data_IF_761742451179
#
_entry.id   IF_761742451179
#
_cell.length_a   1.000
_cell.length_b   1.000
_cell.length_c   1.000
_cell.angle_alpha   90.00
_cell.angle_beta   90.00
_cell.angle_gamma   90.00
#
_symmetry.space_group_name_H-M   'P 1'
#
loop_
_entity.id
_entity.type
_entity.pdbx_description
1 polymer ?
#
# COMPACT_ATOMS: atom_id res chain seq x y z
N UNK A 1 8.80 -2.30 -11.74
CA UNK A 1 7.39 -2.55 -12.32
C UNK A 1 7.60 -2.70 -13.53
N UNK A 2 8.60 -1.92 -14.47
CA UNK A 2 7.75 -2.12 -16.07
C UNK A 2 8.04 -3.22 -16.30
N UNK A 3 9.28 -3.78 -15.50
CA UNK A 3 10.14 -5.23 -16.70
C UNK A 3 9.72 -6.45 -16.40
N UNK A 4 8.40 -6.47 -15.10
CA UNK A 4 7.86 -7.80 -15.02
C UNK A 4 6.26 -7.84 -14.69
N UNK A 5 5.93 -6.58 -14.35
CA UNK A 5 4.55 -6.45 -14.42
C UNK A 5 3.93 -5.92 -15.80
N UNK A 6 4.20 -5.46 -16.60
CA UNK A 6 4.02 -4.66 -17.66
C UNK A 6 3.76 -6.04 -18.69
N UNK A 7 4.67 -6.76 -18.94
CA UNK A 7 4.76 -7.86 -19.91
C UNK A 7 3.76 -9.12 -19.41
N UNK A 8 3.41 -8.78 -18.03
CA UNK A 8 2.29 -10.16 -17.51
C UNK A 8 0.96 -9.39 -18.10
N UNK A 9 0.51 -8.05 -17.92
CA UNK A 9 -0.50 -7.45 -18.09
C UNK A 9 -0.54 -7.45 -19.40
N UNK A 10 0.34 -7.46 -19.84
CA UNK A 10 0.12 -7.19 -21.39
C UNK A 10 0.15 -8.68 -22.44
N UNK A 11 0.34 -9.80 -21.83
CA UNK A 11 0.23 -11.47 -21.86
C UNK A 11 -0.88 -11.69 -21.77
N UNK A 12 -1.43 -11.30 -20.31
CA UNK A 12 -3.26 -11.11 -20.18
C UNK A 12 -3.98 -10.31 -20.74
N UNK A 13 -3.66 -9.35 -21.66
CA UNK A 13 -4.70 -9.02 -22.48
C UNK A 13 -5.08 -7.97 -21.79
N UNK A 14 -4.83 -7.11 -20.93
CA UNK A 14 -5.08 -6.38 -19.96
C UNK A 14 -5.27 -4.87 -20.68
N UNK A 15 -6.40 -4.42 -20.90
CA UNK A 15 -6.70 -2.82 -20.94
C UNK A 15 -6.12 -1.87 -20.10
N UNK A 16 -5.58 -0.48 -20.69
CA UNK A 16 -4.60 0.26 -20.48
C UNK A 16 -5.13 0.95 -18.81
N UNK A 17 -6.09 0.97 -18.39
CA UNK A 17 -6.42 1.39 -17.29
C UNK A 17 -6.41 0.27 -16.16
N UNK A 18 -6.98 -1.56 -16.56
CA UNK A 18 -7.32 -2.20 -15.94
C UNK A 18 -5.52 -2.72 -15.51
N UNK A 19 -4.59 -2.67 -16.57
CA UNK A 19 -3.18 -2.70 -16.82
C UNK A 19 -2.76 -1.95 -14.86
N UNK A 20 -2.56 -0.65 -15.48
CA UNK A 20 -2.15 0.40 -14.12
C UNK A 20 -3.14 -0.52 -12.33
N UNK A 21 -4.05 -0.58 -12.56
CA UNK A 21 -4.91 -1.04 -11.26
C UNK A 21 -4.24 -2.26 -10.72
N UNK A 22 -3.96 -3.32 -11.81
CA UNK A 22 -3.56 -4.45 -11.66
C UNK A 22 -1.95 -4.34 -11.21
N UNK A 23 -1.11 -3.60 -11.35
CA UNK A 23 -0.07 -3.10 -11.32
C UNK A 23 0.46 -2.55 -9.59
N UNK A 24 -0.38 -1.86 -9.74
CA UNK A 24 -0.92 -1.04 -8.27
C UNK A 24 -1.26 -2.23 -6.91
N UNK A 25 -1.92 -2.55 -7.28
CA UNK A 25 -2.26 -4.42 -6.48
C UNK A 25 -0.81 -5.29 -6.31
N UNK A 26 -0.45 -5.29 -7.65
CA UNK A 26 0.77 -6.48 -7.72
C UNK A 26 1.69 -6.24 -6.55
N UNK A 27 2.47 -4.73 -6.88
CA UNK A 27 2.97 -4.31 -6.21
C UNK A 27 2.53 -4.39 -4.71
N UNK A 28 1.68 -4.35 -3.99
CA UNK A 28 0.93 -4.62 -2.46
C UNK A 28 1.56 -6.11 -2.55
N UNK A 29 0.83 -6.89 -3.47
CA UNK A 29 1.50 -8.36 -3.08
C UNK A 29 3.08 -8.88 -2.80
N UNK A 30 3.89 -8.33 -4.06
CA UNK A 30 5.61 -8.18 -4.02
C UNK A 30 5.63 -7.95 -2.18
N UNK A 31 5.02 -6.57 -1.79
CA UNK A 31 5.94 -5.74 -0.56
C UNK A 31 4.82 -6.91 0.65
N UNK A 32 4.02 -6.95 0.29
CA UNK A 32 3.56 -8.12 1.62
C UNK A 32 3.99 -9.34 1.91
N UNK A 33 3.97 -10.18 0.77
CA UNK A 33 4.44 -11.38 0.61
C UNK A 33 5.93 -11.14 0.83
N UNK A 34 6.73 -10.72 0.95
CA UNK A 34 8.59 -9.63 1.44
C UNK A 34 8.38 -9.79 2.90
N UNK A 35 7.69 -8.76 3.41
CA UNK A 35 7.12 -8.35 5.16
C UNK A 35 6.55 -9.44 5.92
N UNK A 36 5.54 -10.42 5.01
CA UNK A 36 4.94 -11.27 6.17
C UNK A 36 5.77 -12.33 6.10
N UNK A 37 6.53 -12.45 5.19
CA UNK A 37 7.31 -13.84 5.55
C UNK A 37 8.64 -13.49 6.34
N UNK A 38 9.11 -12.24 5.94
CA UNK A 38 10.63 -12.00 7.10
C UNK A 38 9.61 -11.77 8.39
N UNK A 39 8.23 -11.58 8.81
CA UNK A 39 8.14 -11.13 10.23
C UNK A 39 7.76 -12.23 10.47
N UNK A 40 6.83 -13.37 9.99
CA UNK A 40 7.08 -14.61 10.12
C UNK A 40 8.25 -15.42 10.57
N UNK A 41 9.23 -15.51 9.61
CA UNK A 41 10.25 -16.35 10.23
C UNK A 41 11.11 -15.57 11.73
N UNK A 42 11.20 -14.40 11.45
CA UNK A 42 11.73 -13.15 12.73
C UNK A 42 10.57 -13.62 14.09
N UNK A 43 8.98 -14.35 13.91
CA UNK A 43 8.33 -14.87 15.09
C UNK A 43 8.61 -16.42 15.29
N UNK A 44 8.30 -17.01 14.28
CA UNK A 44 8.94 -18.32 14.38
C UNK A 44 10.11 -19.00 15.23
N UNK A 45 11.35 -18.17 14.93
CA UNK A 45 12.56 -17.93 15.54
C UNK A 45 12.49 -17.76 17.01
N UNK A 46 11.83 -16.75 17.12
CA UNK A 46 12.21 -16.09 18.57
C UNK A 46 11.20 -16.68 19.70
N UNK A 47 11.17 -16.78 20.85
CA UNK A 47 11.26 -17.21 22.44
C UNK A 47 10.04 -16.74 22.35
N UNK A 48 8.90 -15.79 21.81
CA UNK A 48 7.61 -15.28 21.98
C UNK A 48 6.52 -16.29 20.98
N UNK A 49 7.16 -17.08 20.17
CA UNK A 49 5.96 -18.02 19.21
C UNK A 49 5.32 -18.62 19.98
N UNK A 50 4.08 -18.01 19.44
CA UNK A 50 2.89 -18.73 20.42
C UNK A 50 2.28 -18.63 21.63
N UNK A 51 3.66 -17.43 22.10
CA UNK A 51 3.85 -17.03 23.74
C UNK A 51 3.41 -15.92 23.74
N UNK A 52 2.11 -15.73 24.39
CA UNK A 52 1.49 -14.03 24.73
C UNK A 52 2.41 -13.19 25.49
N UNK A 53 2.54 -14.26 26.53
CA UNK A 53 3.49 -13.52 27.96
C UNK A 53 4.94 -13.24 27.68
N UNK A 54 5.89 -14.58 26.98
CA UNK A 54 7.09 -14.02 26.27
C UNK A 54 7.27 -12.83 25.80
N UNK A 55 6.36 -12.19 25.22
CA UNK A 55 6.54 -10.74 24.38
C UNK A 55 6.66 -9.87 25.41
N UNK A 56 6.60 -10.15 26.74
CA UNK A 56 7.32 -8.98 27.86
C UNK A 56 8.15 -9.24 28.67
N UNK A 57 8.98 -10.16 28.35
CA UNK A 57 10.27 -10.96 29.40
C UNK A 57 11.21 -9.55 28.37
N UNK A 58 12.63 -9.76 29.35
CA UNK A 58 13.28 -8.91 29.07
C UNK A 58 13.32 -7.79 28.89
N UNK A 59 12.62 -7.05 28.67
CA UNK A 59 11.72 -5.24 28.56
C UNK A 59 13.10 -4.31 29.93
N UNK A 60 13.85 -3.67 28.77
CA UNK A 60 13.45 -2.75 27.16
C UNK A 60 14.84 -3.91 26.62
N UNK A 61 13.75 -4.18 25.41
CA UNK A 61 14.96 -4.58 24.52
C UNK A 61 14.94 -3.39 23.34
N UNK A 62 15.95 -2.83 23.83
CA UNK A 62 16.74 -1.72 23.23
C UNK A 62 17.72 -2.35 22.03
N UNK A 63 18.09 -3.62 22.57
CA UNK A 63 19.27 -4.24 21.13
C UNK A 63 18.77 -5.40 20.39
N UNK A 64 18.17 -5.02 19.36
CA UNK A 64 17.61 -5.77 18.92
C UNK A 64 18.13 -6.01 17.65
N UNK A 65 17.93 -7.50 16.83
CA UNK A 65 18.50 -7.87 15.81
C UNK A 65 18.84 -6.83 14.52
N UNK A 66 19.19 -7.24 14.25
CA UNK A 66 19.78 -6.34 12.26
C UNK A 66 18.69 -6.65 11.50
N UNK A 67 18.13 -7.41 11.35
CA UNK A 67 17.03 -8.04 10.72
C UNK A 67 15.29 -7.26 11.34
N UNK A 68 15.37 -7.39 12.85
CA UNK A 68 14.44 -6.61 13.55
C UNK A 68 14.21 -5.44 12.77
N UNK A 69 15.08 -5.17 13.41
CA UNK A 69 15.52 -3.29 12.81
C UNK A 69 14.63 -3.26 11.13
N UNK A 70 15.77 -4.07 10.57
CA UNK A 70 15.57 -3.58 8.93
C UNK A 70 14.08 -3.44 9.07
N UNK A 71 12.99 -4.89 9.52
CA UNK A 71 11.95 -4.98 9.39
C UNK A 71 10.74 -3.83 10.08
N UNK A 72 11.36 -3.10 11.18
CA UNK A 72 10.51 -2.70 12.27
C UNK A 72 10.51 -0.70 11.13
N UNK A 73 11.94 -0.86 10.79
CA UNK A 73 12.19 0.42 9.94
C UNK A 73 11.47 0.44 8.43
N UNK A 74 11.60 -0.93 7.54
CA UNK A 74 11.30 -1.39 6.66
C UNK A 74 10.07 -1.03 6.51
N UNK A 75 8.89 -1.64 7.91
CA UNK A 75 7.58 -1.09 8.11
C UNK A 75 7.16 0.23 8.09
N UNK A 76 7.96 0.93 9.12
CA UNK A 76 7.52 2.07 9.48
C UNK A 76 7.34 3.21 7.97
N UNK A 77 8.79 2.68 7.05
CA UNK A 77 8.89 3.58 5.96
C UNK A 77 7.73 3.25 4.91
N UNK A 78 7.43 2.44 4.63
CA UNK A 78 6.26 1.79 3.90
C UNK A 78 4.73 2.50 4.40
N UNK A 79 4.62 2.83 5.56
CA UNK A 79 3.18 3.39 6.21
C UNK A 79 3.44 5.05 5.91
N UNK A 80 4.14 5.32 6.06
CA UNK A 80 5.07 6.92 6.05
C UNK A 80 4.44 7.09 4.41
N UNK A 81 5.08 6.23 3.92
CA UNK A 81 4.79 6.29 2.09
C UNK A 81 2.96 6.11 1.56
N UNK A 82 2.62 5.35 2.28
CA UNK A 82 1.27 5.42 2.17
C UNK A 82 0.60 6.56 2.40
N UNK A 83 0.62 7.20 3.81
CA UNK A 83 0.25 8.24 4.15
C UNK A 83 0.47 9.60 3.09
N UNK A 84 1.50 9.72 2.69
CA UNK A 84 1.46 10.51 1.32
C UNK A 84 0.20 10.06 -0.20
N UNK A 85 0.73 8.64 -0.25
CA UNK A 85 -0.37 7.89 -1.36
C UNK A 85 -1.67 8.61 -1.31
N UNK A 86 -2.34 8.15 0.21
CA UNK A 86 -3.62 8.18 0.48
C UNK A 86 -4.15 9.51 0.01
N UNK A 87 -3.33 11.09 0.16
CA UNK A 87 -3.37 12.11 -0.17
C UNK A 87 -3.23 12.23 -1.85
N UNK A 88 -2.93 11.39 -2.72
CA UNK A 88 -2.73 11.57 -4.01
C UNK A 88 -4.08 10.80 -4.64
N UNK A 89 -4.35 9.68 -3.99
CA UNK A 89 -5.19 9.15 -4.82
C UNK A 89 -6.64 9.46 -4.77
N UNK A 90 -7.72 9.13 -5.95
CA UNK A 90 -9.34 9.69 -5.15
C UNK A 90 -9.49 9.20 -4.05
N UNK A 91 -10.12 10.08 -3.63
CA UNK A 91 -10.33 10.55 -2.14
C UNK A 91 -11.78 9.20 -2.35
N UNK A 92 -11.90 8.25 -1.29
CA UNK A 92 -12.72 7.30 -0.94
C UNK A 92 -14.05 7.51 0.16
N UNK A 93 -15.37 6.74 -0.03
CA UNK A 93 -16.19 6.89 1.11
C UNK A 93 -15.48 7.10 2.35
N UNK A 94 -14.55 6.24 3.11
CA UNK A 94 -13.60 5.91 3.86
C UNK A 94 -12.41 6.49 3.95
N UNK A 95 -12.23 7.74 2.95
CA UNK A 95 -10.85 8.50 3.52
C UNK A 95 -10.35 9.20 5.04
N UNK A 96 -11.57 9.02 5.70
CA UNK A 96 -10.67 9.96 7.16
C UNK A 96 -11.18 8.87 7.74
N UNK A 97 -11.50 7.37 7.60
CA UNK A 97 -11.08 6.40 8.83
C UNK A 97 -9.61 5.86 8.13
N UNK A 98 -9.57 5.15 7.11
CA UNK A 98 -8.40 5.49 6.54
C UNK A 98 -6.87 6.44 7.26
N UNK A 99 -7.52 7.37 6.74
CA UNK A 99 -6.83 8.42 7.51
C UNK A 99 -6.15 8.48 8.81
N UNK A 100 -6.97 8.01 9.64
CA UNK A 100 -6.98 7.93 11.07
C UNK A 100 -5.93 6.68 11.82
N UNK A 101 -6.48 5.86 10.80
CA UNK A 101 -5.93 4.56 10.56
C UNK A 101 -4.21 4.65 10.49
N UNK A 102 -3.75 5.02 9.38
CA UNK A 102 -2.59 5.68 9.07
C UNK A 102 -1.82 6.89 10.30
N UNK A 103 -2.62 7.88 10.61
CA UNK A 103 -1.90 8.35 12.09
C UNK A 103 -1.42 7.39 12.98
N UNK A 104 -2.85 6.51 13.31
CA UNK A 104 -2.20 5.76 14.91
C UNK A 104 -1.53 4.44 14.42
N UNK A 105 -1.43 4.24 13.42
CA UNK A 105 -0.63 3.30 13.19
C UNK A 105 0.94 3.35 13.07
N UNK A 106 1.08 4.39 12.28
CA UNK A 106 2.45 4.90 12.12
C UNK A 106 3.11 5.41 13.60
N UNK A 107 1.78 6.00 14.17
CA UNK A 107 2.45 6.21 15.43
C UNK A 107 2.75 5.03 17.03
N UNK A 108 1.89 4.20 16.21
CA UNK A 108 2.10 2.71 17.28
C UNK A 108 3.11 1.96 17.08
N UNK A 109 3.59 2.23 15.33
CA UNK A 109 5.17 1.29 14.42
C UNK A 109 6.07 2.27 15.05
N UNK A 110 6.31 3.43 15.27
CA UNK A 110 7.80 3.83 15.66
C UNK A 110 7.31 4.03 17.41
N UNK A 111 6.30 4.37 18.06
CA UNK A 111 6.40 4.14 19.45
C UNK A 111 7.15 2.52 20.17
N UNK A 112 6.27 1.86 19.93
CA UNK A 112 6.68 0.41 19.36
C UNK A 112 8.14 0.33 19.55
N UNK A 113 8.67 0.87 18.77
CA UNK A 113 10.32 1.06 17.91
C UNK A 113 10.72 1.72 19.24
N UNK A 114 10.30 3.06 19.88
CA UNK A 114 10.94 3.67 20.55
C UNK A 114 11.12 3.04 21.90
N UNK A 115 10.53 2.51 22.46
CA UNK A 115 9.56 2.31 23.67
C UNK A 115 10.34 0.52 23.83
N UNK A 116 11.09 -0.04 22.68
CA UNK A 116 11.81 -1.20 22.78
C UNK A 116 10.61 -2.67 22.96
N UNK A 117 9.28 -2.03 22.54
CA UNK A 117 7.84 -3.12 22.50
C UNK A 117 8.06 -3.81 21.08
N UNK A 118 9.11 -3.37 20.61
CA UNK A 118 9.53 -4.50 19.01
C UNK A 118 8.49 -5.93 18.91
N UNK A 119 8.33 -6.63 19.92
CA UNK A 119 8.11 -8.17 19.90
C UNK A 119 6.62 -8.21 19.35
N UNK A 120 6.39 -7.34 20.56
CA UNK A 120 4.38 -7.00 20.57
C UNK A 120 4.23 -6.71 19.15
N UNK A 121 4.98 -5.35 18.51
CA UNK A 121 5.50 -4.51 17.33
C UNK A 121 5.02 -5.68 16.27
N UNK A 122 6.08 -6.64 16.28
CA UNK A 122 6.38 -7.50 15.31
C UNK A 122 4.78 -8.14 14.78
N UNK A 123 4.14 -8.83 16.26
CA UNK A 123 3.10 -9.82 15.86
C UNK A 123 1.98 -8.98 15.43
N UNK A 124 1.71 -7.47 15.56
CA UNK A 124 0.93 -7.16 15.10
C UNK A 124 0.86 -6.77 13.66
N UNK A 125 2.52 -6.40 13.57
CA UNK A 125 2.45 -6.23 11.86
C UNK A 125 2.29 -7.63 11.00
N UNK A 126 2.45 -8.74 11.43
CA UNK A 126 2.16 -10.53 10.90
C UNK A 126 0.86 -10.18 10.73
N UNK A 127 0.35 -9.94 11.80
CA UNK A 127 -1.28 -10.21 12.08
C UNK A 127 -1.83 -8.61 10.49
N UNK A 128 -1.37 -7.71 10.61
CA UNK A 128 -2.02 -6.94 9.52
C UNK A 128 -1.31 -6.76 8.60
N UNK A 129 -0.16 -8.08 7.98
CA UNK A 129 -0.02 -7.92 6.92
C UNK A 129 -0.23 -8.75 5.76
N UNK A 130 -1.41 -10.05 6.31
CA UNK A 130 -1.68 -10.94 6.05
C UNK A 130 -2.72 -10.97 5.34
N UNK A 131 -4.00 -10.12 5.78
CA UNK A 131 -5.39 -9.65 5.05
C UNK A 131 -4.56 -9.06 3.85
N UNK A 132 -3.91 -8.31 4.24
CA UNK A 132 -3.89 -7.21 3.09
C UNK A 132 -3.00 -7.92 1.72
N UNK A 133 -1.91 -8.89 2.48
CA UNK A 133 -2.01 -9.95 0.98
C UNK A 133 -2.75 -10.57 0.27
N UNK A 134 -3.87 -11.31 1.22
CA UNK A 134 -4.97 -11.90 0.72
C UNK A 134 -5.62 -11.11 -0.17
N UNK A 135 -6.02 -9.69 0.68
CA UNK A 135 -6.98 -9.21 -0.36
C UNK A 135 -6.55 -8.18 -2.16
N UNK A 136 -5.16 -8.21 -1.32
CA UNK A 136 -4.47 -7.40 -3.07
C UNK A 136 -4.23 -8.50 -4.30
N UNK A 137 -3.99 -10.28 -3.45
CA UNK A 137 -3.73 -11.10 -4.76
C UNK A 137 -5.73 -11.45 -4.92
N UNK A 138 -6.31 -11.30 -4.38
CA UNK A 138 -8.48 -11.47 -4.19
C UNK A 138 -8.47 -10.38 -5.63
N UNK A 139 -7.80 -9.04 -5.60
CA UNK A 139 -8.07 -7.94 -6.41
C UNK A 139 -7.23 -8.02 -7.71
N UNK A 140 -5.72 -8.85 -8.03
CA UNK A 140 -5.12 -9.27 -8.83
C UNK A 140 -5.57 -10.13 -9.73
N UNK A 141 -6.39 -11.22 -9.39
CA UNK A 141 -7.26 -12.33 -10.16
C UNK A 141 -8.39 -11.45 -10.46
N UNK A 142 -9.09 -10.39 -9.83
CA UNK A 142 -10.31 -9.99 -10.19
C UNK A 142 -9.93 -9.25 -11.35
N UNK A 143 -8.85 -8.51 -11.27
CA UNK A 143 -8.72 -7.80 -12.78
C UNK A 143 -8.27 -8.71 -13.73
N UNK A 144 -7.59 -10.08 -13.86
CA UNK A 144 -7.35 -11.02 -14.78
C UNK A 144 -8.26 -11.98 -15.01
N UNK A 145 -9.70 -11.59 -14.40
CA UNK A 145 -11.17 -11.73 -14.84
C UNK A 145 -11.28 -13.44 -14.91
N UNK A 146 -10.48 -14.08 -13.79
CA UNK A 146 -10.23 -15.45 -12.98
C UNK A 146 -11.20 -15.52 -11.54
N UNK A 147 -12.20 -16.04 -12.34
CA UNK A 147 -13.51 -15.35 -11.73
C UNK A 147 -13.84 -16.82 -10.34
N UNK A 148 -13.87 -17.94 -10.56
CA UNK A 148 -13.83 -19.17 -9.53
C UNK A 148 -12.21 -18.65 -8.28
N UNK A 149 -11.13 -18.46 -8.71
CA UNK A 149 -10.13 -18.26 -8.26
C UNK A 149 -10.46 -16.92 -7.27
N UNK A 150 -10.79 -16.02 -7.92
CA UNK A 150 -11.60 -14.31 -7.18
C UNK A 150 -12.42 -15.07 -5.94
N UNK A 151 -13.34 -15.71 -6.45
CA UNK A 151 -14.49 -16.06 -5.40
C UNK A 151 -13.66 -17.19 -3.91
N UNK A 152 -12.99 -17.80 -4.19
CA UNK A 152 -12.00 -19.00 -3.71
C UNK A 152 -11.45 -17.85 -2.32
N UNK A 153 -10.44 -17.18 -2.97
CA UNK A 153 -9.45 -15.99 -2.51
C UNK A 153 -10.51 -14.94 -1.47
N UNK A 154 -11.47 -14.86 -2.31
CA UNK A 154 -12.63 -13.71 -1.50
C UNK A 154 -13.02 -14.60 -0.31
N UNK A 155 -13.66 -15.80 -0.29
CA UNK A 155 -13.52 -16.53 0.65
C UNK A 155 -12.37 -16.63 1.76
N UNK A 156 -11.26 -16.75 1.67
CA UNK A 156 -10.19 -16.99 2.24
C UNK A 156 -9.79 -15.96 3.30
N UNK A 157 -10.03 -14.25 2.22
CA UNK A 157 -9.87 -13.11 2.85
C UNK A 157 -11.34 -12.66 3.99
N UNK A 158 -12.28 -13.36 3.78
CA UNK A 158 -13.22 -12.85 5.03
C UNK A 158 -12.68 -13.93 6.09
N UNK A 159 -12.61 -15.52 6.20
CA UNK A 159 -11.61 -16.26 6.91
C UNK A 159 -10.88 -15.97 7.69
N UNK A 160 -9.68 -15.37 7.18
CA UNK A 160 -7.85 -14.71 7.50
C UNK A 160 -8.92 -13.41 7.96
N UNK A 161 -9.67 -12.57 7.51
CA UNK A 161 -10.23 -11.49 8.61
C UNK A 161 -10.49 -11.87 9.92
N UNK A 162 -11.57 -12.54 10.39
CA UNK A 162 -11.82 -12.79 11.26
C UNK A 162 -10.95 -13.40 12.15
N UNK A 163 -9.85 -14.30 12.04
CA UNK A 163 -8.95 -15.04 12.63
C UNK A 163 -8.00 -14.21 12.82
N UNK A 164 -7.45 -13.36 11.86
CA UNK A 164 -6.23 -12.15 12.11
C UNK A 164 -6.96 -10.73 13.13
N UNK A 165 -8.07 -10.61 12.64
CA UNK A 165 -8.69 -9.24 13.37
C UNK A 165 -9.23 -9.55 14.63
N UNK A 166 -10.56 -10.66 14.24
CA UNK A 166 -10.88 -10.50 15.58
C UNK A 166 -10.70 -11.48 16.55
N UNK A 167 -9.80 -12.25 16.12
CA UNK A 167 -9.47 -13.50 17.08
C UNK A 167 -7.81 -13.17 17.50
N UNK A 168 -6.80 -13.02 16.54
CA UNK A 168 -5.08 -13.11 17.19
C UNK A 168 -5.07 -11.89 17.89
N UNK A 169 -5.91 -10.64 16.68
CA UNK A 169 -5.22 -8.71 17.37
C UNK A 169 -5.77 -8.61 18.62
N UNK A 170 -7.01 -8.97 19.53
CA UNK A 170 -7.76 -9.13 20.42
C UNK A 170 -6.61 -10.01 21.82
N UNK A 171 -6.28 -10.96 21.47
CA UNK A 171 -5.74 -11.78 22.17
C UNK A 171 -4.31 -10.86 22.32
N UNK A 172 -3.87 -10.44 21.44
CA UNK A 172 -2.59 -9.42 21.66
C UNK A 172 -3.17 -8.24 22.71
N UNK A 173 -4.04 -7.46 22.41
CA UNK A 173 -5.00 -6.44 23.40
C UNK A 173 -4.43 -6.75 24.45
N UNK A 174 -5.14 -8.24 24.65
CA UNK A 174 -5.44 -8.56 26.01
C UNK A 174 -4.52 -8.79 26.98
N UNK A 175 -3.19 -9.73 26.18
CA UNK A 175 -1.66 -9.55 26.57
C UNK A 175 -1.27 -8.62 27.38
N UNK A 176 -1.45 -7.13 26.21
CA UNK A 176 -1.22 -5.82 26.53
C UNK A 176 -1.92 -5.27 27.76
N UNK A 177 -3.07 -5.37 28.07
CA UNK A 177 -3.57 -5.42 29.27
C UNK A 177 -3.46 -6.29 30.40
N UNK A 178 -3.53 -7.27 30.60
CA UNK A 178 -3.30 -8.21 31.70
C UNK A 178 -2.07 -8.71 31.60
N UNK A 179 -0.72 -9.01 30.75
CA UNK A 179 0.74 -9.57 31.10
C UNK A 179 1.78 -8.22 31.58
N UNK A 180 1.53 -7.36 30.58
CA UNK A 180 2.12 -6.12 30.36
C UNK A 180 3.23 -5.75 31.66
N UNK A 181 2.66 -4.69 32.67
CA UNK A 181 2.90 -4.46 33.44
C UNK A 181 3.15 -5.87 34.91
N UNK A 182 2.59 -6.73 34.82
CA UNK A 182 2.93 -7.67 35.45
C UNK A 182 4.12 -8.39 35.15
N UNK A 183 4.32 -8.91 33.90
CA UNK A 183 5.69 -9.27 33.70
C UNK A 183 6.88 -8.17 33.71
N UNK A 184 7.10 -7.20 32.88
CA UNK A 184 8.14 -6.01 32.62
C UNK A 184 8.12 -4.92 34.09
N UNK A 185 7.16 -5.31 34.83
CA UNK A 185 7.16 -4.11 36.13
C UNK A 185 6.89 -2.80 35.83
N UNK A 186 6.66 -1.96 36.33
CA UNK A 186 6.49 -0.41 36.70
C UNK A 186 7.59 0.09 36.67
N UNK A 187 9.14 0.49 35.64
CA UNK A 187 10.21 0.70 35.96
C UNK A 187 10.81 1.51 34.74
N UNK A 188 11.82 1.88 34.64
CA UNK A 188 12.70 2.95 33.93
C UNK A 188 14.36 2.61 34.02
N UNK A 189 14.77 2.30 32.74
CA UNK A 189 16.11 2.51 31.99
C UNK A 189 16.70 3.75 31.43
N UNK A 190 18.22 3.81 31.45
CA UNK A 190 18.79 5.03 31.00
C UNK A 190 19.79 4.31 29.81
N UNK A 191 19.86 4.89 29.21
CA UNK A 191 21.27 4.09 28.45
C UNK A 191 21.06 3.24 26.91
N UNK A 192 22.09 2.58 26.46
CA UNK A 192 22.25 2.29 25.17
C UNK A 192 22.95 0.73 25.04
N UNK A 193 22.23 -0.11 24.79
CA UNK A 193 23.38 -1.52 24.62
C UNK A 193 23.82 -1.72 25.93
N UNK A 194 25.30 -2.24 26.54
CA UNK A 194 25.77 -2.76 27.23
C UNK A 194 25.89 -1.84 28.48
N UNK A 195 25.36 -0.59 28.02
CA UNK A 195 25.29 0.74 29.02
C UNK A 195 23.93 1.04 29.90
N UNK A 196 23.37 0.36 29.90
CA UNK A 196 22.15 0.29 30.15
C UNK A 196 22.46 0.55 31.90
N UNK A 197 21.69 1.82 32.37
CA UNK A 197 21.08 1.77 33.61
C UNK A 197 19.67 1.77 34.15
N UNK A 198 19.11 0.69 35.08
CA UNK A 198 18.55 0.59 35.79
C UNK A 198 18.05 -0.31 36.49
N UNK A 199 16.80 -1.21 37.03
CA UNK A 199 15.84 -0.33 37.08
C UNK A 199 15.66 0.91 37.97
N UNK A 200 14.80 1.91 37.64
CA UNK A 200 14.80 3.20 38.41
C UNK A 200 13.47 3.19 37.94
N UNK A 201 13.04 4.04 39.41
CA UNK A 201 11.55 4.41 39.58
C UNK A 201 11.04 5.63 38.82
N UNK A 202 10.00 5.56 38.45
CA UNK A 202 9.32 5.89 37.38
C UNK A 202 9.07 7.61 38.31
N UNK A 203 9.41 8.73 37.70
CA UNK A 203 9.83 10.04 38.08
C UNK A 203 8.09 10.23 38.46
N UNK A 204 7.87 10.75 40.01
CA UNK A 204 7.14 11.08 40.52
C UNK A 204 6.37 12.50 39.82
N UNK A 205 6.86 13.02 39.45
CA UNK A 205 6.62 14.70 38.83
C UNK A 205 7.39 14.43 37.42
N UNK A 206 6.52 15.55 36.37
CA UNK A 206 6.58 16.06 35.17
C UNK A 206 6.23 14.90 33.98
N UNK A 207 5.35 15.04 32.41
CA UNK A 207 5.39 14.35 31.72
C UNK A 207 6.64 13.53 30.62
N UNK A 208 7.99 14.72 30.91
CA UNK A 208 8.97 14.72 29.81
C UNK A 208 9.38 13.65 29.41
N UNK A 209 9.28 12.69 30.77
CA UNK A 209 10.00 11.08 30.61
C UNK A 209 9.49 10.44 29.41
N UNK A 210 8.14 11.10 29.07
CA UNK A 210 7.48 10.01 28.12
C UNK A 210 7.53 10.51 26.65
N UNK A 211 8.13 11.67 26.57
CA UNK A 211 8.43 12.06 25.34
C UNK A 211 9.89 11.80 25.03
N UNK A 212 10.80 11.89 25.98
CA UNK A 212 12.29 11.65 25.92
C UNK A 212 12.61 10.31 25.27
N UNK A 213 12.25 9.07 25.08
CA UNK A 213 12.48 8.24 24.43
C UNK A 213 12.65 7.98 22.59
N UNK A 214 11.43 9.09 22.70
CA UNK A 214 10.69 9.83 21.06
C UNK A 214 11.90 10.71 20.33
N UNK A 215 12.81 11.50 21.38
CA UNK A 215 13.27 12.45 20.70
C UNK A 215 15.34 11.77 20.92
N UNK A 216 15.43 11.06 22.42
CA UNK A 216 16.54 10.80 22.22
C UNK A 216 16.85 9.53 22.14
N UNK A 217 17.87 9.10 21.43
CA UNK A 217 18.23 7.52 21.60
C UNK A 217 18.67 6.74 23.21
N UNK A 218 19.13 7.59 23.36
CA UNK A 218 20.32 7.47 24.71
C UNK A 218 18.89 7.57 26.00
N UNK A 219 18.16 7.97 25.47
CA UNK A 219 16.98 8.93 26.48
C UNK A 219 16.37 7.56 27.88
N UNK A 220 15.96 8.37 29.21
CA UNK A 220 15.15 7.35 29.82
C UNK A 220 13.94 7.00 29.19
N UNK A 221 13.63 5.21 29.31
CA UNK A 221 12.49 4.64 28.49
C UNK A 221 12.11 4.24 29.77
N UNK A 222 10.48 4.40 30.49
CA UNK A 222 9.72 4.27 31.36
C UNK A 222 8.42 3.31 30.26
N UNK A 223 8.67 2.17 31.40
CA UNK A 223 7.05 1.67 31.18
C UNK A 223 6.19 1.77 32.31
N UNK A 224 5.29 2.26 32.43
CA UNK A 224 3.77 2.75 33.23
C UNK A 224 2.91 2.25 33.22
N UNK A 225 1.84 2.71 34.01
CA UNK A 225 -0.10 2.95 33.64
C UNK A 225 0.19 3.07 32.69
N UNK A 226 0.63 4.58 32.78
CA UNK A 226 0.15 5.64 31.53
C UNK A 226 0.69 5.45 30.08
N UNK A 227 2.02 4.63 30.17
CA UNK A 227 2.10 4.02 28.44
C UNK A 227 1.82 2.92 28.07
N UNK A 228 1.23 1.64 29.31
CA UNK A 228 0.26 0.86 28.60
C UNK A 228 -0.87 1.08 28.06
N UNK A 229 -1.82 2.61 29.27
CA UNK A 229 -2.52 2.56 28.62
C UNK A 229 -2.71 3.36 27.25
N UNK A 230 -1.90 4.07 27.16
CA UNK A 230 -1.78 5.21 25.55
C UNK A 230 -1.24 3.63 24.56
N UNK A 231 -0.63 3.16 24.71
CA UNK A 231 -0.52 2.05 23.78
C UNK A 231 -1.60 1.36 23.53
N UNK A 232 -2.38 0.38 24.21
CA UNK A 232 -3.83 -0.26 24.29
C UNK A 232 -4.48 0.63 23.69
N UNK A 233 -4.86 2.04 24.01
CA UNK A 233 -5.91 2.50 23.71
C UNK A 233 -6.00 2.89 22.10
N UNK A 234 -4.19 3.17 21.52
CA UNK A 234 -4.18 2.99 20.00
C UNK A 234 -4.55 1.67 19.73
N UNK A 235 -4.50 0.33 20.39
CA UNK A 235 -4.43 -0.19 20.03
C UNK A 235 -6.03 -1.27 19.90
N UNK A 236 -6.92 -0.58 20.60
CA UNK A 236 -8.21 -0.86 20.28
C UNK A 236 -8.31 0.28 19.88
N UNK A 237 -7.81 1.24 19.98
CA UNK A 237 -8.63 2.11 18.45
C UNK A 237 -8.99 1.48 17.35
N UNK A 238 -7.48 0.87 16.53
CA UNK A 238 -7.59 0.35 15.65
C UNK A 238 -8.80 -0.88 15.47
N UNK A 239 -9.01 -1.57 16.68
CA UNK A 239 -9.81 -2.62 16.44
C UNK A 239 -11.05 -1.89 16.12
N UNK A 240 -11.59 -0.90 16.62
CA UNK A 240 -12.75 -0.07 16.10
C UNK A 240 -13.29 -0.21 14.90
N UNK A 241 -11.62 0.61 14.30
CA UNK A 241 -11.74 0.85 12.80
C UNK A 241 -11.85 -0.37 12.14
N UNK A 242 -11.46 -2.06 12.61
CA UNK A 242 -11.55 -2.70 11.93
C UNK A 242 -12.88 -3.61 12.16
N UNK A 243 -13.43 -3.49 13.24
CA UNK A 243 -14.83 -3.78 13.24
C UNK A 243 -16.13 -2.84 12.06
N UNK A 244 -15.69 -1.56 12.11
CA UNK A 244 -16.56 -0.61 11.14
C UNK A 244 -15.99 -1.50 9.23
N UNK A 245 -14.72 -1.74 9.34
CA UNK A 245 -14.75 -2.08 8.02
C UNK A 245 -15.09 -4.23 7.76
N UNK A 246 -15.42 -4.57 8.92
CA UNK A 246 -16.14 -5.96 9.10
C UNK A 246 -17.72 -5.48 8.92
N UNK A 247 -18.07 -4.80 9.99
CA UNK A 247 -19.48 -4.66 8.79
C UNK A 247 -19.55 -4.31 7.42
N UNK A 248 -18.72 -3.57 6.71
CA UNK A 248 -19.14 -3.53 5.73
C UNK A 248 -18.32 -4.54 4.44
N UNK A 249 -17.26 -5.76 4.96
CA UNK A 249 -17.42 -6.91 4.31
C UNK A 249 -18.91 -8.12 4.85
N UNK A 250 -19.23 -8.12 5.64
CA UNK A 250 -20.28 -8.89 6.24
C UNK A 250 -21.78 -8.23 5.10
N UNK A 251 -21.85 -6.94 5.27
CA UNK A 251 -22.81 -6.07 3.85
C UNK A 251 -22.29 -6.65 3.01
N UNK A 252 -21.20 -6.99 2.40
CA UNK A 252 -20.47 -7.12 1.12
C UNK A 252 -20.64 -8.98 0.74
N UNK A 253 -20.53 -9.44 1.69
CA UNK A 253 -20.78 -11.08 1.85
C UNK A 253 -22.14 -11.21 1.61
N UNK A 254 -23.40 -10.56 2.22
CA UNK A 254 -24.72 -10.83 2.41
C UNK A 254 -25.09 -10.20 0.94
N UNK A 255 -24.59 -9.58 -0.04
CA UNK A 255 -24.98 -9.24 -1.19
C UNK A 255 -24.59 -10.15 -2.22
N UNK A 256 -23.13 -11.08 -2.03
CA UNK A 256 -23.01 -11.41 -2.48
C UNK A 256 -24.12 -12.99 -2.59
N UNK A 257 -24.15 -13.07 -1.06
CA UNK A 257 -25.01 -14.37 -1.20
C UNK A 257 -26.22 -14.08 -1.97
N UNK A 258 -26.76 -12.78 -2.13
CA UNK A 258 -28.11 -12.57 -2.36
C UNK A 258 -27.87 -12.53 -4.01
N UNK A 259 -27.24 -12.93 -4.62
CA UNK A 259 -26.31 -13.19 -6.29
C UNK A 259 -26.10 -12.21 -6.91
N UNK A 260 -25.75 -10.87 -5.87
CA UNK A 260 -25.18 -9.84 -6.83
C UNK A 260 -23.87 -9.98 -6.90
N UNK A 261 -22.99 -9.24 -7.72
CA UNK A 261 -21.66 -9.17 -7.80
C UNK A 261 -20.71 -8.54 -6.61
N UNK A 262 -19.39 -9.28 -6.24
CA UNK A 262 -18.47 -9.06 -4.81
C UNK A 262 -17.69 -7.24 -5.56
N UNK A 263 -18.88 -6.61 -6.14
CA UNK A 263 -17.88 -5.37 -6.07
C UNK A 263 -17.51 -4.76 -4.54
N UNK A 264 -16.30 -3.75 -4.28
CA UNK A 264 -16.30 -3.29 -3.46
C UNK A 264 -16.80 -1.46 -3.31
N UNK A 265 -17.72 -1.67 -1.99
CA UNK A 265 -18.34 -0.45 -1.75
C UNK A 265 -17.65 0.42 -1.52
N UNK A 266 -16.75 0.41 -1.38
CA UNK A 266 -15.66 1.68 -1.08
C UNK A 266 -15.17 2.22 -1.95
N UNK A 267 -14.53 1.91 -3.18
CA UNK A 267 -14.78 2.35 -4.52
C UNK A 267 -15.45 2.31 -5.09
N UNK A 268 -16.08 3.78 -5.10
CA UNK A 268 -17.29 4.63 -6.43
C UNK A 268 -16.65 4.90 -7.37
N UNK A 269 -16.24 3.96 -8.58
CA UNK A 269 -16.00 4.31 -10.14
C UNK A 269 -14.45 4.35 -10.44
N UNK A 270 -13.84 2.65 -9.91
CA UNK A 270 -13.22 2.28 -10.54
C UNK A 270 -13.34 1.05 -11.42
N UNK A 271 -14.84 1.23 -11.97
CA UNK A 271 -15.16 0.31 -13.26
C UNK A 271 -15.67 1.37 -14.41
N UNK A 272 -16.03 2.29 -13.99
CA UNK A 272 -16.52 3.23 -14.87
C UNK A 272 -15.65 4.15 -15.65
N UNK A 273 -14.32 4.40 -14.91
CA UNK A 273 -13.42 4.40 -15.50
C UNK A 273 -12.28 3.77 -16.35
N UNK A 274 -13.00 2.49 -16.47
CA UNK A 274 -12.70 1.73 -17.73
C UNK A 274 -13.70 1.78 -19.18
N UNK A 275 -14.49 1.97 -19.08
CA UNK A 275 -15.25 2.71 -20.25
C UNK A 275 -15.16 3.77 -20.34
N UNK A 276 -14.81 4.85 -20.06
CA UNK A 276 -14.19 6.31 -20.44
C UNK A 276 -13.12 6.43 -21.01
N UNK A 277 -11.88 5.69 -20.46
CA UNK A 277 -10.77 5.39 -20.92
C UNK A 277 -10.77 4.27 -22.08
N UNK A 278 -11.49 3.97 -22.82
CA UNK A 278 -11.37 3.05 -24.10
C UNK A 278 -11.51 4.06 -25.49
N UNK A 279 -10.36 3.48 -26.35
CA UNK A 279 -10.38 4.64 -27.38
C UNK A 279 -11.81 4.48 -27.96
N UNK A 280 -13.06 5.38 -28.36
CA UNK A 280 -13.94 5.81 -28.89
C UNK A 280 -12.96 5.26 -30.34
N UNK A 281 -13.67 3.95 -30.82
CA UNK A 281 -13.83 3.12 -32.08
C UNK A 281 -14.37 4.36 -32.86
N UNK A 282 -13.52 5.15 -33.57
CA UNK A 282 -13.90 5.98 -34.57
C UNK A 282 -13.90 4.94 -36.08
N UNK A 283 -14.86 4.49 -35.98
CA UNK A 283 -15.55 3.46 -36.99
C UNK A 283 -14.96 5.11 -38.39
N UNK A 284 -13.95 5.00 -39.64
CA UNK A 284 -13.93 5.81 -40.46
C UNK A 284 -14.66 4.95 -41.54
N UNK A 285 -15.97 5.16 -42.31
CA UNK A 285 -16.26 5.05 -43.28
C UNK A 285 -15.86 5.44 -44.36
N UNK A 286 -14.85 5.15 -44.70
CA UNK A 286 -13.71 5.13 -45.98
C UNK A 286 -14.75 5.35 -47.38
N UNK A 287 -15.74 5.07 -47.16
CA UNK A 287 -17.13 5.60 -48.34
C UNK A 287 -17.73 7.01 -48.03
N UNK A 288 -17.14 7.57 -47.37
CA UNK A 288 -17.75 9.01 -46.65
C UNK A 288 -16.38 10.08 -47.46
N UNK A 289 -15.22 9.57 -47.42
CA UNK A 289 -14.36 10.81 -48.00
C UNK A 289 -15.04 10.76 -49.41
N UNK A 290 -15.41 12.25 -49.50
CA UNK A 290 -15.65 13.03 -50.55
C UNK A 290 -14.29 13.71 -50.63
N UNK A 291 -13.48 13.46 -51.69
CA UNK A 291 -12.52 14.04 -52.20
C UNK A 291 -12.53 15.33 -52.53
N UNK A 292 -12.42 16.57 -52.78
CA UNK A 292 -12.83 18.09 -53.24
C UNK A 292 -12.38 17.64 -54.37
N UNK A 293 -13.81 18.13 -55.36
CA UNK A 293 -13.17 17.99 -56.87
C UNK A 293 -12.23 19.32 -57.27
N UNK A 294 -11.15 18.66 -58.07
CA UNK A 294 -10.14 19.77 -58.10
C UNK A 294 -10.99 20.89 -59.39
N UNK A 295 -10.86 21.78 -59.49
CA UNK A 295 -11.04 22.74 -60.59
C UNK A 295 -9.82 23.23 -61.23
N UNK A 296 -9.95 22.23 -62.65
CA UNK A 296 -8.81 23.00 -63.71
C UNK A 296 -9.23 24.76 -64.16
N UNK A 297 -7.82 24.59 -64.76
CA UNK A 297 -7.49 25.28 -65.60
C UNK A 297 -6.07 26.35 -65.42
N UNK A 298 -5.18 26.99 -66.53
CA UNK A 298 -4.69 26.23 -67.73
C UNK A 298 -3.33 27.01 -67.85
N UNK A 299 -2.56 26.27 -69.24
CA UNK A 299 -1.30 27.21 -69.86
C UNK A 299 -0.31 26.50 -70.27
N UNK A 300 0.04 25.43 -71.39
CA UNK A 300 0.60 25.63 -72.59
C UNK A 300 2.04 24.74 -71.89
N UNK A 301 2.70 23.51 -72.67
CA UNK A 301 4.26 23.45 -72.87
C UNK A 301 4.46 21.89 -73.27
N UNK A 302 4.59 21.56 -74.27
CA UNK A 302 5.49 20.88 -74.65
C UNK A 302 6.15 19.68 -74.17
N UNK A 303 5.36 18.54 -74.65
CA UNK A 303 6.81 17.18 -75.93
C UNK A 303 7.22 16.39 -74.93
N UNK A 304 6.59 14.88 -74.62
CA UNK A 304 7.34 14.17 -74.85
C UNK A 304 8.46 12.87 -74.26
N UNK A 305 7.73 11.64 -74.15
CA UNK A 305 9.31 10.55 -73.53
C UNK A 305 8.81 9.82 -72.18
N UNK A 306 8.04 8.95 -72.78
CA UNK A 306 8.70 7.66 -72.13
C UNK A 306 9.78 7.11 -71.01
N UNK A 307 9.01 5.69 -70.80
CA UNK A 307 9.73 4.61 -69.57
C UNK A 307 10.61 4.80 -68.99
N UNK A 308 10.07 4.06 -67.41
CA UNK A 308 10.84 3.15 -66.65
C UNK A 308 12.16 3.41 -66.12
N UNK A 309 11.84 2.45 -64.75
CA UNK A 309 12.91 1.47 -64.48
C UNK A 309 14.04 2.40 -63.41
N UNK A 310 14.30 1.41 -62.42
CA UNK A 310 15.19 1.19 -61.32
C UNK A 310 15.70 2.53 -60.16
N UNK A 311 15.24 2.28 -58.48
CA UNK A 311 16.59 1.91 -58.09
C UNK A 311 16.97 2.94 -57.18
N UNK A 312 16.88 2.89 -55.48
CA UNK A 312 17.70 2.91 -54.72
C UNK A 312 18.21 4.05 -54.71
N UNK A 313 18.49 4.91 -53.62
CA UNK A 313 19.58 5.49 -52.70
C UNK A 313 19.03 6.04 -51.52
N UNK A 314 20.02 5.64 -50.31
CA UNK A 314 20.08 6.26 -48.95
C UNK A 314 20.99 7.31 -49.09
N UNK A 315 20.87 8.42 -48.47
CA UNK A 315 21.33 8.91 -47.33
C UNK A 315 20.53 10.12 -46.56
N UNK A 316 21.85 9.87 -45.20
CA UNK A 316 21.34 10.59 -43.84
C UNK A 316 21.16 12.60 -44.79
N UNK A 317 20.53 13.31 -43.40
CA UNK A 317 21.06 14.03 -42.98
C UNK A 317 20.24 14.99 -41.33
N UNK A 318 21.12 15.14 -40.17
CA UNK A 318 20.44 15.51 -39.23
C UNK A 318 21.32 16.55 -38.65
N UNK A 319 20.83 17.53 -39.13
CA UNK A 319 21.07 18.81 -38.26
C UNK A 319 19.79 19.62 -38.71
N UNK A 320 18.66 20.51 -37.57
CA UNK A 320 17.95 21.33 -38.01
C UNK A 320 16.90 21.23 -36.75
N UNK A 321 17.17 20.31 -35.65
CA UNK A 321 16.03 20.72 -34.68
C UNK A 321 16.94 21.60 -33.70
N UNK A 322 15.95 22.33 -33.09
CA UNK A 322 16.30 24.31 -32.42
C UNK A 322 16.40 25.25 -33.09
N UNK A 323 16.23 26.37 -33.17
CA UNK A 323 15.85 27.85 -33.32
C UNK A 323 15.49 28.39 -34.68
N UNK A 324 14.21 28.14 -34.84
CA UNK A 324 13.40 29.26 -35.93
C UNK A 324 12.29 29.27 -34.68
N UNK A 325 12.82 30.42 -33.64
CA UNK A 325 11.55 30.71 -33.15
C UNK A 325 11.46 31.92 -33.64
N UNK A 326 9.76 32.52 -33.40
CA UNK A 326 9.33 33.42 -34.18
C UNK A 326 7.65 34.12 -33.43
N UNK A 327 7.20 34.08 -32.24
CA UNK A 327 6.23 34.59 -31.95
C UNK A 327 5.85 36.04 -33.16
N UNK A 328 4.56 35.94 -33.30
CA UNK A 328 3.96 36.74 -33.57
C UNK A 328 2.54 36.88 -33.59
N UNK A 329 1.41 37.37 -33.57
CA UNK A 329 0.00 37.27 -33.55
C UNK A 329 -0.88 37.43 -34.67
N UNK A 330 -1.82 37.25 -34.91
CA UNK A 330 -2.74 38.31 -35.19
C UNK A 330 -4.20 37.41 -34.66
N UNK A 331 -4.94 38.81 -34.44
CA UNK A 331 -6.41 38.64 -33.92
C UNK A 331 -7.43 38.63 -35.12
N UNK A 332 -8.68 37.92 -34.56
CA UNK A 332 -9.45 38.54 -35.84
C UNK A 332 -10.73 37.94 -35.23
N UNK A 333 -11.38 39.19 -34.36
CA UNK A 333 -12.70 39.34 -34.32
C UNK A 333 -13.83 38.45 -33.66
#
# INVERSE_FOLDING_TARGET
MRFVLDPLAAAWGLGRARSMRFKEQAWMVVYYSTCWSVGMCIYASSSYWLDLQAMWTNWPNREISGLMKIYMLAQLAFWLQQMIVINIEKRRKDHWQMLSHHVVTIALVYCSYRYGLTRVGNVVLILMDFNDLVFSIAKCLKYMKLQSLCDFTFGAFVVSWVLCRHTAFPMVCWSVYAHSLVIAGPKCFIGSGKNIIGPQEVPANGYFYMLEPLIYTNGRVCYDYTIKTLFLSGLLFLEVLMLVWFVMIVKLVIRVLRGGNAEDTRSDNEEEQYEDDMPIKVEVDAEKLQFPKQYASCGRGTSSVFQSTRGMAISKDRKGYLDRIGCEQRISR
#
